data_IF_408992364162
#
_entry.id   IF_408992364162
#
_cell.length_a   1.000
_cell.length_b   1.000
_cell.length_c   1.000
_cell.angle_alpha   90.00
_cell.angle_beta   90.00
_cell.angle_gamma   90.00
#
_symmetry.space_group_name_H-M   'P 1'
#
loop_
_entity.id
_entity.type
_entity.pdbx_description
1 polymer ?
#
# COMPACT_ATOMS: atom_id res chain seq x y z
N UNK A 1 -0.01 -37.35 -18.07
CA UNK A 1 1.14 -37.19 -19.14
C UNK A 1 1.32 -35.63 -18.95
N UNK A 2 2.05 -35.04 -18.01
CA UNK A 2 2.83 -34.69 -17.18
C UNK A 2 3.91 -34.42 -18.07
N UNK A 3 4.02 -32.61 -18.17
CA UNK A 3 5.31 -31.83 -18.55
C UNK A 3 5.37 -30.56 -17.79
N UNK A 4 5.58 -30.47 -16.85
CA UNK A 4 6.31 -28.93 -16.09
C UNK A 4 7.21 -28.91 -16.78
N UNK A 5 6.91 -27.31 -17.12
CA UNK A 5 8.17 -26.66 -17.70
C UNK A 5 8.59 -25.36 -16.97
N UNK A 6 9.44 -25.12 -16.30
CA UNK A 6 9.59 -24.09 -15.02
C UNK A 6 10.58 -23.29 -15.75
N UNK A 7 10.61 -21.79 -15.88
CA UNK A 7 11.21 -21.25 -16.44
C UNK A 7 11.27 -20.35 -15.43
N UNK A 8 11.34 -20.35 -14.06
CA UNK A 8 11.92 -19.11 -13.10
C UNK A 8 13.01 -18.23 -13.20
N UNK A 9 12.79 -17.31 -13.58
CA UNK A 9 13.96 -16.26 -14.35
C UNK A 9 14.77 -16.05 -12.50
N UNK A 10 16.21 -16.51 -13.05
CA UNK A 10 17.23 -16.60 -11.80
C UNK A 10 17.73 -14.81 -11.14
N UNK A 11 16.89 -14.48 -10.59
CA UNK A 11 17.40 -13.18 -10.22
C UNK A 11 18.58 -13.47 -9.58
N UNK A 12 19.67 -12.95 -9.81
CA UNK A 12 20.92 -13.05 -9.28
C UNK A 12 20.64 -12.07 -8.30
N UNK A 13 21.15 -12.69 -6.89
CA UNK A 13 21.19 -12.21 -5.58
C UNK A 13 22.25 -10.87 -5.65
N UNK A 14 21.61 -9.47 -5.86
CA UNK A 14 22.75 -8.45 -5.81
C UNK A 14 22.40 -8.02 -4.31
N UNK A 15 23.17 -8.29 -3.13
CA UNK A 15 23.38 -8.13 -2.02
C UNK A 15 22.71 -6.30 -1.42
N UNK A 16 21.60 -5.99 -1.43
CA UNK A 16 20.92 -4.70 -0.85
C UNK A 16 21.77 -5.22 0.07
N UNK A 17 22.62 -3.84 0.42
CA UNK A 17 23.03 -3.67 1.89
C UNK A 17 21.74 -3.32 2.46
N UNK A 18 21.59 -3.58 3.34
CA UNK A 18 20.32 -2.73 4.19
C UNK A 18 21.30 -2.45 5.34
N UNK A 19 21.27 -1.13 5.56
CA UNK A 19 22.18 -0.38 6.72
C UNK A 19 21.27 -1.38 7.63
N UNK A 20 22.10 -1.49 9.27
CA UNK A 20 21.85 -1.58 10.55
C UNK A 20 21.17 -0.99 10.92
N UNK A 21 19.92 -0.80 11.24
CA UNK A 21 18.96 0.00 12.06
C UNK A 21 19.63 -0.13 13.24
N UNK A 22 19.82 0.78 13.87
CA UNK A 22 20.45 0.70 15.28
C UNK A 22 19.36 0.97 16.21
N UNK A 23 18.99 0.19 16.91
CA UNK A 23 17.93 -0.02 17.59
C UNK A 23 18.13 1.13 18.97
N UNK A 24 17.67 1.93 18.88
CA UNK A 24 17.25 3.07 19.99
C UNK A 24 15.86 2.56 20.64
N UNK A 25 16.06 1.65 21.61
CA UNK A 25 14.79 1.49 22.30
C UNK A 25 13.45 2.38 22.42
N UNK A 26 12.51 1.21 22.16
CA UNK A 26 11.27 1.08 22.63
C UNK A 26 10.22 -0.57 22.12
N UNK A 27 10.71 -1.05 23.53
CA UNK A 27 10.00 -2.58 23.19
C UNK A 27 10.83 -3.54 22.74
N UNK A 28 11.16 -4.29 23.64
CA UNK A 28 11.66 -5.83 23.49
C UNK A 28 10.69 -6.43 23.02
N UNK A 29 10.41 -6.97 21.71
CA UNK A 29 9.98 -8.37 21.26
C UNK A 29 10.84 -9.65 22.25
N UNK A 30 10.49 -9.56 23.74
CA UNK A 30 11.41 -10.42 24.42
C UNK A 30 11.03 -11.94 24.02
N UNK A 31 12.20 -12.44 23.89
CA UNK A 31 12.38 -14.10 23.48
C UNK A 31 11.51 -14.98 23.89
N UNK A 32 11.30 -15.68 23.54
CA UNK A 32 9.77 -16.80 24.02
C UNK A 32 8.99 -17.06 22.98
N UNK A 33 9.50 -18.38 22.09
CA UNK A 33 8.46 -18.86 21.13
C UNK A 33 7.62 -19.55 21.66
N UNK A 34 6.69 -18.28 21.67
CA UNK A 34 5.26 -18.38 21.87
C UNK A 34 4.67 -17.87 20.31
N UNK A 35 4.26 -18.85 19.64
CA UNK A 35 3.24 -18.00 18.74
C UNK A 35 2.14 -17.07 18.88
N UNK A 36 2.50 -16.01 18.82
CA UNK A 36 1.58 -15.03 19.37
C UNK A 36 0.85 -14.73 18.18
N UNK A 37 -0.20 -14.93 18.24
CA UNK A 37 -1.64 -14.76 17.58
C UNK A 37 -1.83 -13.42 16.69
N UNK A 38 -1.79 -13.09 15.88
CA UNK A 38 -2.38 -11.80 15.08
C UNK A 38 -3.28 -11.81 14.44
N UNK A 39 -4.04 -10.98 14.73
CA UNK A 39 -5.57 -10.47 14.55
C UNK A 39 -5.16 -9.39 13.38
N UNK A 40 -6.08 -9.56 12.01
CA UNK A 40 -5.78 -8.83 11.08
C UNK A 40 -6.92 -8.41 10.62
N UNK A 41 -7.70 -7.58 10.83
CA UNK A 41 -9.05 -6.97 10.13
C UNK A 41 -9.20 -6.31 8.56
N UNK A 42 -9.79 -6.35 7.53
CA UNK A 42 -9.78 -5.31 6.58
C UNK A 42 -10.85 -4.61 6.48
N UNK A 43 -10.66 -3.63 6.38
CA UNK A 43 -12.03 -2.20 6.00
C UNK A 43 -12.15 -1.95 4.73
N UNK A 44 -11.76 -2.46 3.80
CA UNK A 44 -12.19 -2.21 1.99
C UNK A 44 -11.40 -2.98 1.67
N UNK A 45 -12.39 -3.52 0.41
CA UNK A 45 -11.97 -4.38 -0.31
C UNK A 45 -11.89 -3.67 -1.96
N UNK A 46 -12.22 -2.26 -2.08
CA UNK A 46 -12.10 -1.23 -2.96
C UNK A 46 -12.34 0.01 -2.71
N UNK A 47 -12.56 1.07 -3.59
CA UNK A 47 -12.56 2.49 -3.21
C UNK A 47 -13.80 2.69 -4.06
N UNK A 48 -14.59 3.12 -2.51
CA UNK A 48 -16.24 3.45 -2.35
C UNK A 48 -16.82 2.51 -1.92
N UNK A 49 -16.02 1.73 -0.76
CA UNK A 49 -16.50 0.98 0.12
C UNK A 49 -16.82 1.57 1.08
N UNK A 50 -18.00 0.60 1.98
CA UNK A 50 -18.88 1.21 3.37
C UNK A 50 -17.75 2.30 4.07
N UNK A 51 -17.69 3.26 4.87
CA UNK A 51 -16.70 3.72 5.71
C UNK A 51 -17.14 3.14 7.30
N UNK A 52 -18.16 2.53 7.29
CA UNK A 52 -18.52 1.79 8.52
C UNK A 52 -17.75 0.84 9.08
N UNK A 53 -17.40 0.29 8.32
CA UNK A 53 -16.59 -0.80 8.72
C UNK A 53 -15.28 -0.69 9.64
N UNK A 54 -14.12 0.49 9.32
CA UNK A 54 -13.77 0.67 9.95
C UNK A 54 -13.61 0.72 11.29
N UNK A 55 -14.75 1.52 11.68
CA UNK A 55 -15.43 2.08 13.89
C UNK A 55 -15.94 0.55 14.10
N UNK A 56 -16.36 -0.40 13.32
CA UNK A 56 -16.85 -1.74 13.83
C UNK A 56 -15.50 -2.75 13.80
N UNK A 57 -14.85 -2.76 13.23
CA UNK A 57 -13.59 -3.40 13.58
C UNK A 57 -12.54 -2.80 14.62
N UNK A 58 -12.37 -1.60 14.60
CA UNK A 58 -11.74 -1.02 15.87
C UNK A 58 -12.14 -1.24 16.75
N UNK A 59 -14.04 -0.98 17.21
CA UNK A 59 -14.05 -0.76 18.40
C UNK A 59 -14.42 -2.62 18.88
N UNK A 60 -14.67 -3.06 18.22
CA UNK A 60 -14.64 -5.02 18.52
C UNK A 60 -14.48 -5.73 17.92
N UNK A 61 -13.43 -5.70 17.00
CA UNK A 61 -12.92 -6.72 16.38
C UNK A 61 -11.31 -7.13 17.12
N UNK A 62 -10.90 -6.09 18.41
CA UNK A 62 -9.97 -6.63 18.95
C UNK A 62 -8.05 -6.73 18.12
N UNK A 63 -8.02 -6.11 17.11
CA UNK A 63 -7.07 -6.48 16.22
C UNK A 63 -5.69 -5.59 16.17
N UNK A 64 -5.02 -6.21 15.86
CA UNK A 64 -3.51 -5.82 15.99
C UNK A 64 -3.25 -4.75 14.72
N UNK A 65 -3.50 -5.60 13.29
CA UNK A 65 -3.59 -4.84 12.36
C UNK A 65 -5.24 -4.49 11.37
N UNK A 66 -5.21 -3.27 11.34
CA UNK A 66 -5.97 -2.89 10.39
C UNK A 66 -5.83 -2.60 8.84
N UNK A 67 -6.62 -3.38 7.85
CA UNK A 67 -5.89 -3.39 6.19
C UNK A 67 -6.85 -2.85 5.24
N UNK A 68 -6.47 -2.26 4.47
CA UNK A 68 -7.54 -1.11 3.75
C UNK A 68 -6.69 -1.61 2.41
N UNK A 69 -7.82 -2.22 1.27
CA UNK A 69 -7.62 -2.47 0.03
C UNK A 69 -8.79 -1.58 -0.69
N UNK A 70 -7.88 -0.80 -1.81
CA UNK A 70 -8.08 0.35 -2.43
C UNK A 70 -8.11 0.14 -4.04
N UNK A 71 -7.30 -0.18 -4.51
CA UNK A 71 -6.60 -0.12 -5.40
C UNK A 71 -6.97 -1.26 -6.43
N UNK A 72 -7.63 -0.96 -7.53
CA UNK A 72 -8.36 -1.58 -8.67
C UNK A 72 -7.96 -0.65 -9.75
N UNK A 73 -7.96 -1.98 -11.05
CA UNK A 73 -7.49 -1.17 -12.67
C UNK A 73 -7.81 0.09 -13.00
N UNK A 74 -9.19 0.13 -12.63
CA UNK A 74 -10.24 1.37 -12.89
C UNK A 74 -9.45 2.61 -11.53
N UNK A 75 -9.75 2.18 -10.12
CA UNK A 75 -8.79 3.46 -9.49
C UNK A 75 -7.56 3.91 -9.62
N UNK A 76 -6.37 3.38 -10.23
CA UNK A 76 -5.73 3.38 -10.76
C UNK A 76 -5.52 5.01 -11.97
N UNK A 77 -6.95 4.72 -12.63
CA UNK A 77 -7.08 5.42 -13.92
C UNK A 77 -7.43 6.59 -13.34
N UNK A 78 -8.36 6.65 -12.74
CA UNK A 78 -8.91 7.72 -11.72
C UNK A 78 -7.85 8.38 -11.12
N UNK A 79 -6.84 7.87 -10.73
CA UNK A 79 -6.17 8.55 -9.35
C UNK A 79 -5.09 9.15 -10.27
N UNK A 80 -4.63 8.34 -11.44
CA UNK A 80 -3.52 8.78 -12.47
C UNK A 80 -4.17 10.33 -13.40
N UNK A 81 -5.74 10.17 -13.24
CA UNK A 81 -6.16 11.44 -14.02
C UNK A 81 -6.13 12.65 -12.98
N UNK A 82 -6.45 12.24 -11.86
CA UNK A 82 -6.73 13.14 -10.94
C UNK A 82 -4.51 14.02 -10.10
N UNK A 83 -3.54 13.08 -10.41
CA UNK A 83 -2.82 13.65 -9.90
C UNK A 83 -1.84 14.47 -11.41
N UNK A 84 -2.34 13.97 -13.27
CA UNK A 84 -2.15 14.57 -13.95
C UNK A 84 -2.94 16.14 -13.99
N UNK A 85 -3.97 16.40 -13.50
CA UNK A 85 -4.46 17.79 -13.26
C UNK A 85 -4.04 18.65 -12.05
N UNK A 86 -3.48 17.58 -10.98
CA UNK A 86 -3.19 18.46 -10.09
C UNK A 86 -1.96 17.18 -9.02
N UNK A 87 -0.59 17.59 -8.98
CA UNK A 87 0.26 16.94 -8.42
C UNK A 87 -0.12 16.58 -7.24
N UNK A 88 -0.49 17.47 -6.08
CA UNK A 88 -0.75 16.90 -5.02
C UNK A 88 -1.68 16.02 -4.38
N UNK A 89 -2.40 15.64 -5.32
CA UNK A 89 -3.43 14.28 -5.87
C UNK A 89 -2.85 13.13 -5.91
N UNK A 90 -3.45 12.07 -6.45
CA UNK A 90 -3.21 10.56 -6.99
C UNK A 90 -3.22 9.53 -5.37
N UNK A 91 -3.67 10.17 -4.50
CA UNK A 91 -4.18 8.74 -3.59
C UNK A 91 -5.51 9.35 -3.21
N UNK A 92 -5.94 8.35 -2.39
CA UNK A 92 -7.82 8.35 -1.90
C UNK A 92 -8.12 9.08 -0.79
N UNK A 93 -8.82 10.27 -1.09
CA UNK A 93 -8.70 11.71 -0.03
C UNK A 93 -9.57 10.85 0.97
N UNK A 94 -10.77 9.59 0.66
CA UNK A 94 -11.37 9.29 1.56
C UNK A 94 -10.81 8.51 2.79
N UNK A 95 -9.92 7.66 2.69
CA UNK A 95 -9.74 7.02 3.14
C UNK A 95 -8.85 8.31 4.52
N UNK A 96 -8.31 9.10 4.29
CA UNK A 96 -7.47 10.03 5.29
C UNK A 96 -8.75 10.79 5.82
N UNK A 97 -9.77 10.81 4.76
CA UNK A 97 -10.76 12.02 5.92
C UNK A 97 -11.77 11.36 6.16
N UNK A 98 -12.52 10.06 5.92
CA UNK A 98 -13.35 9.13 6.07
C UNK A 98 -12.85 7.83 7.09
N UNK A 99 -12.10 7.37 6.57
CA UNK A 99 -11.88 6.27 6.79
C UNK A 99 -11.36 5.78 8.31
N UNK A 100 -9.80 6.60 8.05
CA UNK A 100 -9.05 6.70 9.31
C UNK A 100 -9.24 7.97 10.12
N UNK A 101 -8.80 9.31 9.48
CA UNK A 101 -8.96 10.73 10.20
C UNK A 101 -9.74 11.09 11.26
N UNK A 102 -11.18 10.46 11.05
CA UNK A 102 -12.13 10.28 12.37
C UNK A 102 -12.16 9.65 13.67
N UNK A 103 -10.80 8.09 13.19
CA UNK A 103 -10.74 7.34 14.15
C UNK A 103 -8.92 7.56 14.50
N UNK A 104 -8.76 8.42 14.45
CA UNK A 104 -7.08 8.10 14.69
C UNK A 104 -6.21 8.22 16.42
N UNK A 105 -7.68 8.63 17.15
CA UNK A 105 -7.12 8.50 18.81
C UNK A 105 -7.40 7.37 18.83
N UNK A 106 -8.53 6.83 18.17
CA UNK A 106 -9.28 5.65 18.92
C UNK A 106 -7.81 4.53 18.41
N UNK A 107 -7.33 4.55 17.20
CA UNK A 107 -6.25 3.67 16.85
C UNK A 107 -4.88 3.40 17.49
N UNK A 108 -4.64 4.84 17.98
CA UNK A 108 -3.73 4.88 19.12
C UNK A 108 -3.74 4.70 20.15
N UNK A 109 -4.72 4.60 20.47
CA UNK A 109 -5.29 4.15 22.11
C UNK A 109 -5.16 2.81 22.24
N UNK A 110 -5.75 1.88 21.06
CA UNK A 110 -5.33 0.80 21.12
C UNK A 110 -4.55 0.04 20.73
N UNK A 111 -3.08 0.97 20.31
CA UNK A 111 -2.20 0.18 19.91
C UNK A 111 -2.34 -0.26 18.03
N UNK A 112 -3.08 -0.10 17.38
CA UNK A 112 -3.23 -0.64 16.05
C UNK A 112 -2.72 0.00 15.08
N UNK A 113 -2.37 -1.00 14.22
CA UNK A 113 -1.45 -0.51 12.93
C UNK A 113 -2.03 -0.73 11.68
N UNK A 114 -2.11 0.21 11.26
CA UNK A 114 -3.10 0.31 9.64
C UNK A 114 -2.11 0.37 8.58
N UNK A 115 -2.50 -0.78 7.78
CA UNK A 115 -1.93 -0.54 6.43
C UNK A 115 -2.43 -0.93 5.07
N UNK A 116 -2.58 0.38 4.53
CA UNK A 116 -3.35 0.96 3.35
C UNK A 116 -2.42 0.68 1.94
N UNK A 117 -2.87 0.59 0.77
CA UNK A 117 -2.80 0.84 -0.91
C UNK A 117 -3.58 2.35 -0.94
N UNK A 118 -3.82 2.93 -0.58
CA UNK A 118 -4.91 4.06 -0.44
C UNK A 118 -3.72 5.45 -1.16
N UNK A 119 -2.18 4.72 -0.53
CA UNK A 119 -1.72 5.89 -1.35
C UNK A 119 -1.36 5.86 -2.91
N UNK A 120 -1.85 5.31 -3.92
CA UNK A 120 -2.17 4.66 -5.03
C UNK A 120 -0.53 5.10 -5.96
N UNK A 121 -0.82 6.13 -6.57
CA UNK A 121 0.10 6.81 -7.32
C UNK A 121 1.07 7.92 -6.77
N UNK A 122 0.54 8.98 -5.44
CA UNK A 122 1.30 9.76 -5.16
C UNK A 122 1.03 9.37 -3.45
N UNK A 123 2.08 8.16 -2.85
CA UNK A 123 2.05 7.72 -1.60
C UNK A 123 2.32 8.78 -0.73
N UNK A 124 3.16 9.43 -0.77
CA UNK A 124 3.88 10.53 -0.23
C UNK A 124 3.22 11.53 0.19
N UNK A 125 1.85 11.79 -0.76
CA UNK A 125 1.20 12.80 -0.76
C UNK A 125 0.03 12.60 0.41
N UNK A 126 -0.03 11.16 -0.22
CA UNK A 126 -1.35 10.54 1.41
C UNK A 126 -0.22 10.47 2.96
N UNK A 127 0.57 10.07 2.66
CA UNK A 127 1.70 10.49 3.92
C UNK A 127 1.69 11.63 4.40
N UNK A 128 2.03 12.64 3.74
CA UNK A 128 1.79 14.26 4.43
C UNK A 128 0.19 14.61 4.76
N UNK A 129 -0.46 13.78 4.07
CA UNK A 129 -1.99 14.25 4.61
C UNK A 129 -2.69 13.69 5.84
N UNK A 130 -1.76 12.15 6.02
CA UNK A 130 -2.33 11.30 7.54
C UNK A 130 -1.21 12.33 8.54
N UNK A 131 -0.14 12.90 8.23
CA UNK A 131 0.55 13.62 9.32
C UNK A 131 -0.36 14.82 9.57
N UNK A 132 -0.95 15.77 8.59
CA UNK A 132 -1.98 16.60 8.77
C UNK A 132 -2.86 16.50 9.87
N UNK A 133 -3.26 15.34 9.26
CA UNK A 133 -4.82 14.69 9.77
C UNK A 133 -4.39 14.53 11.30
N UNK A 134 -3.84 14.20 12.05
CA UNK A 134 -3.05 13.96 12.76
C UNK A 134 -2.57 14.75 13.49
N UNK A 135 -1.50 15.89 13.10
CA UNK A 135 -1.45 16.68 13.79
C UNK A 135 -2.66 17.90 14.53
N UNK A 136 -3.93 18.22 13.46
CA UNK A 136 -5.20 18.72 14.11
C UNK A 136 -5.62 17.93 14.99
N UNK A 137 -5.92 16.48 15.32
CA UNK A 137 -5.95 15.45 16.12
C UNK A 137 -5.14 15.26 17.33
N UNK A 138 -4.37 15.93 17.29
CA UNK A 138 -3.42 15.89 18.58
C UNK A 138 -2.45 14.67 18.76
N UNK A 139 -2.19 13.85 17.79
CA UNK A 139 -1.86 11.97 17.68
C UNK A 139 -0.71 12.31 17.15
N UNK A 140 0.06 11.59 18.15
CA UNK A 140 1.84 11.37 17.32
C UNK A 140 1.60 9.95 16.62
N UNK A 141 1.27 9.90 15.61
CA UNK A 141 1.42 9.53 14.38
C UNK A 141 2.40 8.85 13.53
N UNK A 142 2.77 7.67 13.35
CA UNK A 142 4.35 7.36 12.90
C UNK A 142 3.43 6.82 11.76
N UNK A 143 4.08 7.55 10.70
CA UNK A 143 3.74 6.63 9.03
C UNK A 143 4.77 6.96 8.17
N UNK A 144 5.01 5.76 7.88
CA UNK A 144 6.12 4.98 6.78
C UNK A 144 5.49 4.52 5.58
N UNK A 145 6.26 5.09 4.49
CA UNK A 145 5.81 5.18 3.05
C UNK A 145 6.46 3.95 2.39
N UNK A 146 6.34 2.88 1.75
CA UNK A 146 6.92 1.99 0.56
C UNK A 146 6.50 2.37 -0.24
N UNK A 147 7.21 2.06 -1.50
CA UNK A 147 7.79 2.72 -2.78
C UNK A 147 8.28 1.48 -3.35
N UNK A 148 8.25 1.32 -5.05
CA UNK A 148 9.25 0.47 -5.68
C UNK A 148 8.21 -0.14 -6.70
N UNK A 149 6.78 0.28 -6.40
CA UNK A 149 6.14 -0.76 -7.74
C UNK A 149 5.63 0.10 -8.76
N UNK A 150 5.65 1.22 -8.56
CA UNK A 150 5.86 2.19 -9.93
C UNK A 150 6.87 1.90 -11.29
N UNK A 151 6.87 1.08 -11.84
CA UNK A 151 7.40 0.82 -13.36
C UNK A 151 7.49 1.93 -13.88
N UNK A 152 6.56 3.04 -14.42
CA UNK A 152 6.86 4.34 -15.42
C UNK A 152 7.89 4.85 -15.43
N UNK A 153 9.11 4.74 -14.43
CA UNK A 153 10.93 5.13 -15.00
C UNK A 153 11.08 4.01 -15.96
N UNK A 154 10.84 3.00 -16.15
CA UNK A 154 11.25 2.14 -16.64
C UNK A 154 10.38 1.10 -18.01
N UNK A 155 9.66 2.46 -18.26
CA UNK A 155 8.81 2.37 -19.55
C UNK A 155 9.32 1.99 -20.82
N UNK A 156 10.19 2.54 -20.67
CA UNK A 156 11.74 2.61 -22.39
C UNK A 156 11.78 1.07 -22.53
N UNK A 157 12.29 1.18 -21.69
CA UNK A 157 13.24 -0.74 -20.73
C UNK A 157 12.54 -1.48 -21.28
N UNK A 158 10.67 -1.86 -20.42
CA UNK A 158 9.70 -2.76 -20.95
C UNK A 158 9.61 -2.87 -22.48
N UNK A 159 9.38 -1.80 -22.90
CA UNK A 159 8.75 -1.80 -24.48
C UNK A 159 9.87 -2.32 -25.09
N UNK A 160 10.93 -1.64 -25.21
CA UNK A 160 12.19 -2.31 -25.61
C UNK A 160 12.49 -3.86 -25.34
N UNK A 161 11.93 -4.69 -24.44
CA UNK A 161 12.09 -5.49 -23.85
C UNK A 161 10.91 -6.86 -25.35
N UNK A 162 10.09 -5.93 -25.46
CA UNK A 162 9.16 -6.57 -26.60
C UNK A 162 8.20 -7.84 -25.87
N UNK A 163 8.26 -8.10 -24.89
CA UNK A 163 7.34 -8.43 -23.90
C UNK A 163 5.77 -7.80 -24.11
N UNK A 164 5.08 -9.43 -24.92
CA UNK A 164 3.86 -9.02 -25.51
C UNK A 164 2.65 -9.18 -24.08
N UNK A 165 1.16 -8.46 -23.93
CA UNK A 165 0.87 -8.82 -23.03
C UNK A 165 0.23 -10.11 -23.06
N UNK A 166 0.01 -10.47 -21.90
CA UNK A 166 -0.26 -12.17 -21.50
C UNK A 166 -1.64 -12.56 -22.17
N UNK A 167 -2.84 -11.57 -22.13
CA UNK A 167 -3.77 -12.44 -23.04
C UNK A 167 -4.09 -11.96 -24.20
N UNK A 168 -3.13 -10.87 -24.67
CA UNK A 168 -3.53 -10.63 -26.24
C UNK A 168 -3.02 -11.19 -27.17
N UNK A 169 -2.12 -10.78 -26.87
CA UNK A 169 -0.83 -11.09 -27.19
C UNK A 169 0.10 -9.79 -28.41
N UNK A 170 -0.60 -8.74 -28.23
CA UNK A 170 -0.21 -7.53 -28.45
C UNK A 170 0.51 -7.03 -28.28
N UNK A 171 1.55 -6.31 -28.61
CA UNK A 171 2.33 -5.03 -28.00
C UNK A 171 1.65 -4.52 -26.51
N UNK A 172 2.49 -4.17 -26.22
CA UNK A 172 2.25 -2.79 -24.99
C UNK A 172 1.64 -1.41 -25.55
N UNK A 173 0.26 -0.89 -25.14
CA UNK A 173 -0.41 0.33 -25.72
C UNK A 173 0.85 1.38 -25.75
N UNK A 174 1.34 2.25 -27.03
CA UNK A 174 1.84 3.53 -27.01
C UNK A 174 1.39 4.58 -25.77
N UNK A 175 0.47 4.90 -25.79
CA UNK A 175 0.41 5.48 -24.31
C UNK A 175 -0.16 4.95 -22.87
N UNK A 176 0.50 5.00 -22.33
CA UNK A 176 0.61 4.50 -20.41
C UNK A 176 0.50 5.32 -19.71
N UNK A 177 -0.58 5.57 -19.39
CA UNK A 177 -0.76 6.33 -18.02
C UNK A 177 -0.10 5.81 -16.74
N UNK A 178 -0.19 4.50 -16.44
CA UNK A 178 0.14 4.13 -15.11
C UNK A 178 1.02 2.40 -15.52
N UNK A 179 1.83 2.59 -14.29
CA UNK A 179 2.49 0.90 -14.57
C UNK A 179 3.15 0.35 -13.44
N UNK A 180 2.35 -0.87 -12.63
CA UNK A 180 2.78 -0.91 -11.54
C UNK A 180 3.05 -2.36 -11.25
N UNK A 181 4.17 -2.73 -10.84
CA UNK A 181 4.02 -4.13 -10.42
C UNK A 181 3.84 -4.77 -9.15
N UNK A 182 2.75 -5.75 -9.50
CA UNK A 182 1.81 -6.85 -8.17
C UNK A 182 2.86 -8.20 -7.86
N UNK A 183 3.44 -7.90 -6.75
CA UNK A 183 3.95 -9.18 -5.95
C UNK A 183 2.82 -10.60 -5.42
N UNK A 184 2.09 -11.38 -6.53
CA UNK A 184 0.97 -11.69 -5.72
C UNK A 184 1.57 -12.84 -4.58
#
# INVERSE_FOLDING_TARGET
MGLLATNILRFSRRKFNILPVSCCHGRHLSGGTQRKTVRIGCASGFWGDTPTAAPQLIHNGKLDFLMFDYLSEITMSLLTAAHAKKPEFGYAPDFVLFAIGPHLNEIKRRGIRVLSNAGGINPEGCAIALRQAAGKSGVDLKVAVVTGDNLMPRKEELVSSGVPDMKSGLPLPQTVHSMNAYLG
#
